data_IF_456681714247
#
_entry.id   IF_456681714247
#
_cell.length_a   1.000
_cell.length_b   1.000
_cell.length_c   1.000
_cell.angle_alpha   90.00
_cell.angle_beta   90.00
_cell.angle_gamma   90.00
#
_symmetry.space_group_name_H-M   'P 1'
#
loop_
_entity.id
_entity.type
_entity.pdbx_description
1 polymer ?
#
# COMPACT_ATOMS: atom_id res chain seq x y z
N UNK A 1 16.02 12.19 10.84
CA UNK A 1 16.76 13.76 11.87
C UNK A 1 15.66 13.58 13.22
N UNK A 2 16.14 13.25 13.93
CA UNK A 2 15.35 13.30 15.67
C UNK A 2 15.02 12.24 16.89
N UNK A 3 15.96 12.28 17.33
CA UNK A 3 16.05 11.55 18.92
C UNK A 3 17.28 10.75 18.80
N UNK A 4 18.52 11.80 19.55
CA UNK A 4 19.71 11.30 19.64
C UNK A 4 20.45 11.61 21.02
N UNK A 5 18.63 12.09 21.74
CA UNK A 5 18.96 12.66 23.01
C UNK A 5 18.25 12.05 23.93
N UNK A 6 19.10 11.33 24.90
CA UNK A 6 18.44 10.59 26.21
C UNK A 6 19.08 9.25 26.19
N UNK A 7 20.46 8.57 25.33
CA UNK A 7 21.05 7.14 26.01
C UNK A 7 21.67 8.03 27.07
N UNK A 8 21.25 7.69 27.94
CA UNK A 8 22.70 7.80 29.10
C UNK A 8 23.88 7.10 29.15
N UNK A 9 24.95 7.69 28.98
CA UNK A 9 26.01 8.09 28.54
C UNK A 9 26.37 7.20 30.17
N UNK A 10 26.66 5.99 30.01
CA UNK A 10 27.20 5.04 31.32
C UNK A 10 28.54 5.57 31.39
N UNK A 11 29.04 5.91 32.10
CA UNK A 11 30.32 6.34 32.64
C UNK A 11 31.60 5.61 34.16
N UNK A 12 32.42 5.42 34.05
CA UNK A 12 32.97 4.54 35.00
C UNK A 12 32.84 5.77 36.45
N UNK A 13 32.85 4.51 37.15
CA UNK A 13 32.67 5.31 38.23
C UNK A 13 31.31 5.70 38.82
N UNK A 14 30.46 5.25 37.79
CA UNK A 14 28.64 5.42 38.05
C UNK A 14 28.28 4.63 39.15
N UNK A 15 27.29 5.01 40.06
CA UNK A 15 26.38 4.10 41.38
C UNK A 15 25.20 3.98 40.75
N UNK A 16 25.01 2.54 40.48
CA UNK A 16 23.61 1.94 40.18
C UNK A 16 23.03 0.88 41.33
N UNK A 17 21.70 0.66 41.15
CA UNK A 17 21.41 -0.41 41.59
C UNK A 17 20.83 -1.91 40.60
N UNK A 18 21.10 -2.88 40.56
CA UNK A 18 21.16 -3.63 40.00
C UNK A 18 20.16 -5.00 40.05
N UNK A 19 19.18 -5.48 39.72
CA UNK A 19 18.67 -6.93 40.53
C UNK A 19 19.31 -8.04 39.60
N UNK A 20 19.86 -9.47 40.37
CA UNK A 20 20.72 -10.30 39.77
C UNK A 20 19.67 -11.73 39.36
N UNK A 21 19.24 -12.48 38.91
CA UNK A 21 18.85 -13.98 39.47
C UNK A 21 19.58 -14.55 40.00
N UNK A 22 18.86 -16.08 40.31
CA UNK A 22 19.69 -17.37 40.98
C UNK A 22 21.12 -17.77 40.20
N UNK A 23 21.25 -17.01 39.12
CA UNK A 23 23.06 -17.32 38.39
C UNK A 23 23.44 -16.06 38.55
N UNK A 24 23.48 -15.27 39.20
CA UNK A 24 24.14 -14.03 39.23
C UNK A 24 24.09 -13.13 37.42
N UNK A 25 22.84 -13.58 37.07
CA UNK A 25 22.76 -12.83 35.38
C UNK A 25 21.95 -11.62 35.98
N UNK A 26 22.24 -10.38 35.24
CA UNK A 26 21.85 -8.85 35.36
C UNK A 26 20.44 -8.99 35.02
N UNK A 27 19.11 -8.57 35.45
CA UNK A 27 17.87 -8.60 34.83
C UNK A 27 17.28 -7.50 34.98
N UNK A 28 17.61 -6.27 35.21
CA UNK A 28 17.41 -5.34 35.99
C UNK A 28 18.44 -4.24 36.29
N UNK A 29 18.57 -2.92 35.47
CA UNK A 29 19.38 -2.40 35.59
C UNK A 29 18.64 -0.78 35.94
N UNK A 30 18.83 0.08 37.55
CA UNK A 30 18.40 0.78 37.75
C UNK A 30 19.42 2.39 38.40
N UNK A 31 19.59 3.47 37.32
CA UNK A 31 20.08 4.58 37.69
C UNK A 31 20.00 5.44 38.39
N UNK A 32 18.29 6.02 38.37
CA UNK A 32 18.02 6.72 39.25
C UNK A 32 17.98 6.22 41.13
N UNK A 33 18.81 7.01 41.07
CA UNK A 33 19.08 6.61 43.07
C UNK A 33 17.65 7.18 44.05
N UNK A 34 16.77 7.95 43.39
CA UNK A 34 15.24 8.02 44.32
C UNK A 34 14.47 6.75 43.72
N UNK A 35 14.63 6.15 42.69
CA UNK A 35 13.46 4.68 42.84
C UNK A 35 14.22 3.58 43.16
N UNK A 36 13.77 3.25 44.58
CA UNK A 36 13.93 2.13 45.79
C UNK A 36 14.07 0.84 44.66
N UNK A 37 14.20 -0.10 44.42
CA UNK A 37 13.81 -1.51 44.03
C UNK A 37 13.83 -2.74 45.04
N UNK A 38 12.87 -3.35 45.37
CA UNK A 38 13.37 -4.53 46.21
C UNK A 38 13.99 -5.64 45.86
N UNK A 39 14.73 -6.11 46.45
CA UNK A 39 15.95 -7.46 46.18
C UNK A 39 16.93 -6.68 45.10
N UNK A 40 17.19 -5.51 45.12
CA UNK A 40 18.30 -4.46 44.41
C UNK A 40 19.54 -4.82 44.93
N UNK A 41 20.59 -4.57 44.13
CA UNK A 41 22.42 -5.04 44.67
C UNK A 41 22.61 -3.39 44.49
N UNK A 42 23.33 -2.68 44.92
CA UNK A 42 24.05 -1.48 44.39
C UNK A 42 25.05 -1.79 44.16
N UNK A 43 25.60 -1.51 42.84
CA UNK A 43 26.77 -1.59 42.18
C UNK A 43 27.75 -0.67 41.51
N UNK A 44 28.59 -0.36 41.61
CA UNK A 44 29.48 0.84 40.83
C UNK A 44 30.13 -0.16 39.53
N UNK A 45 29.97 0.82 38.65
CA UNK A 45 30.49 0.57 36.98
C UNK A 45 31.50 0.86 36.88
N UNK A 46 32.01 -0.14 36.33
CA UNK A 46 33.57 0.29 35.74
C UNK A 46 33.29 0.47 34.50
N UNK A 47 32.93 -0.50 33.70
CA UNK A 47 32.20 -0.82 32.38
C UNK A 47 31.27 -1.28 31.97
N UNK A 48 30.53 -1.05 30.63
CA UNK A 48 29.37 -1.75 30.87
C UNK A 48 29.60 -1.53 28.75
N UNK A 49 29.22 -3.38 28.55
CA UNK A 49 28.55 -3.79 27.10
C UNK A 49 27.51 -4.17 27.29
N UNK A 50 26.49 -3.20 27.02
CA UNK A 50 25.18 -3.84 26.92
C UNK A 50 24.61 -4.16 25.29
N UNK A 51 25.50 -3.64 24.62
CA UNK A 51 24.99 -3.74 22.86
C UNK A 51 25.50 -5.32 22.34
N UNK A 52 26.61 -5.87 22.81
CA UNK A 52 27.42 -6.83 22.12
C UNK A 52 27.34 -8.30 22.79
N UNK A 53 28.46 -7.75 23.96
CA UNK A 53 28.85 -8.67 24.69
C UNK A 53 27.92 -9.10 25.68
N UNK A 54 27.15 -8.10 26.21
CA UNK A 54 25.99 -8.59 27.45
C UNK A 54 26.67 -8.50 28.90
N UNK A 55 27.75 -7.52 28.75
CA UNK A 55 28.56 -7.55 30.14
C UNK A 55 28.28 -6.27 30.66
N UNK A 56 28.48 -6.52 32.58
CA UNK A 56 28.62 -5.37 33.45
C UNK A 56 29.69 -5.29 34.01
N UNK A 57 30.70 -4.61 34.00
CA UNK A 57 31.97 -4.70 34.87
C UNK A 57 32.03 -3.44 36.12
N UNK A 58 32.77 -4.46 36.94
CA UNK A 58 32.54 -3.18 37.76
C UNK A 58 33.09 -3.84 39.48
N UNK A 59 32.38 -3.23 40.83
CA UNK A 59 32.53 -3.28 42.20
C UNK A 59 31.46 -3.59 43.05
N UNK A 60 30.76 -4.71 43.81
CA UNK A 60 29.86 -4.25 44.65
C UNK A 60 30.16 -3.73 45.76
N UNK A 61 29.35 -2.46 46.38
CA UNK A 61 29.64 -1.59 47.68
C UNK A 61 30.28 -2.61 48.41
N UNK A 62 31.12 -2.38 49.38
CA UNK A 62 32.29 -3.02 50.20
C UNK A 62 33.22 -3.85 50.01
N UNK A 63 33.32 -4.24 48.71
CA UNK A 63 34.39 -5.38 47.87
C UNK A 63 35.17 -4.38 46.92
N UNK A 64 36.59 -5.30 47.29
CA UNK A 64 37.52 -4.30 46.28
C UNK A 64 37.65 -5.20 44.90
N UNK A 65 36.81 -6.33 45.23
CA UNK A 65 37.51 -7.12 44.04
C UNK A 65 36.47 -6.71 42.80
N UNK A 66 36.83 -7.04 41.57
CA UNK A 66 36.12 -6.17 39.94
C UNK A 66 35.18 -7.81 40.00
N UNK A 67 34.65 -7.84 39.20
CA UNK A 67 33.73 -8.56 39.10
C UNK A 67 32.81 -8.51 37.95
N UNK A 68 32.75 -9.21 36.83
CA UNK A 68 32.27 -9.17 35.35
C UNK A 68 30.90 -10.06 35.55
N UNK A 69 29.84 -9.58 35.38
CA UNK A 69 28.08 -9.78 35.30
C UNK A 69 27.94 -9.89 33.80
N UNK A 70 27.51 -10.86 33.89
CA UNK A 70 26.34 -11.13 32.46
C UNK A 70 25.20 -10.27 32.71
N UNK A 71 24.41 -9.75 31.30
CA UNK A 71 23.73 -9.29 31.60
C UNK A 71 22.60 -10.08 30.78
N UNK A 72 20.97 -10.01 31.07
CA UNK A 72 20.22 -10.95 29.95
C UNK A 72 20.06 -10.33 29.28
N UNK A 73 19.52 -10.32 27.73
CA UNK A 73 19.44 -10.48 26.84
C UNK A 73 17.55 -9.88 26.73
N UNK A 74 17.32 -9.86 27.85
CA UNK A 74 15.53 -9.46 28.06
C UNK A 74 15.98 -8.51 29.67
N UNK A 75 16.73 -8.27 30.03
CA UNK A 75 17.28 -6.99 31.05
C UNK A 75 16.32 -5.84 30.66
N UNK A 76 16.00 -4.85 32.10
CA UNK A 76 15.44 -3.83 31.76
C UNK A 76 15.92 -2.40 32.27
N UNK A 77 16.37 -1.28 31.36
CA UNK A 77 16.60 -0.29 32.26
C UNK A 77 15.33 0.39 32.94
N UNK A 78 15.67 1.00 34.10
CA UNK A 78 15.00 2.00 34.89
C UNK A 78 15.28 3.09 34.62
N UNK A 79 14.38 4.06 33.40
CA UNK A 79 14.91 5.61 33.25
C UNK A 79 14.01 6.43 34.55
N UNK A 80 14.66 7.71 34.61
CA UNK A 80 14.82 8.31 35.53
C UNK A 80 13.12 8.60 35.91
N UNK A 81 11.99 8.64 34.84
CA UNK A 81 10.43 8.96 35.23
C UNK A 81 10.28 7.51 35.76
N UNK A 82 10.57 6.74 35.76
CA UNK A 82 10.29 5.16 36.11
C UNK A 82 9.98 4.16 35.61
N UNK A 83 9.86 5.05 34.02
CA UNK A 83 9.63 3.66 32.58
C UNK A 83 10.44 2.61 32.54
N UNK A 84 10.51 1.33 32.24
CA UNK A 84 11.41 0.45 31.88
C UNK A 84 10.91 0.06 30.92
N UNK A 85 12.51 0.19 30.42
CA UNK A 85 13.11 -0.29 28.63
C UNK A 85 14.08 -1.27 28.94
N UNK A 86 13.93 -2.17 27.35
CA UNK A 86 14.19 -3.34 27.96
C UNK A 86 15.52 -3.00 26.61
N UNK A 87 16.39 -3.37 27.63
CA UNK A 87 17.92 -3.99 26.51
C UNK A 87 17.84 -4.31 25.76
N UNK A 88 18.33 -3.64 24.19
CA UNK A 88 18.32 -4.02 23.19
C UNK A 88 19.64 -3.93 22.70
N UNK A 89 20.18 -5.80 22.75
CA UNK A 89 21.46 -5.88 21.89
C UNK A 89 21.24 -5.97 20.55
N UNK A 90 22.44 -5.76 19.77
CA UNK A 90 22.91 -5.43 18.71
C UNK A 90 22.13 -6.45 17.19
N UNK A 91 21.94 -6.96 17.87
CA UNK A 91 21.21 -8.73 17.21
C UNK A 91 19.40 -8.41 16.99
N UNK A 92 19.29 -7.72 17.60
CA UNK A 92 17.81 -7.52 18.03
C UNK A 92 17.11 -6.29 17.33
N UNK A 93 18.33 -5.15 17.24
CA UNK A 93 18.30 -4.06 16.42
C UNK A 93 17.49 -4.10 15.03
N UNK A 94 17.23 -3.50 14.01
CA UNK A 94 16.60 -3.63 12.59
C UNK A 94 17.59 -3.10 12.19
N UNK A 95 18.99 -2.60 12.61
CA UNK A 95 19.83 -2.02 12.02
C UNK A 95 20.77 -3.14 11.98
N UNK A 96 20.38 -4.10 12.65
CA UNK A 96 21.89 -5.38 12.47
C UNK A 96 20.98 -6.51 11.37
N UNK A 97 19.50 -6.65 11.35
CA UNK A 97 18.98 -7.58 10.43
C UNK A 97 19.64 -7.21 9.30
N UNK A 98 19.21 -8.63 8.51
CA UNK A 98 19.50 -8.39 6.74
C UNK A 98 18.98 -7.62 6.28
N UNK A 99 19.56 -7.19 4.80
CA UNK A 99 18.77 -6.35 4.01
C UNK A 99 17.65 -6.77 3.35
N UNK A 100 17.68 -8.49 3.23
CA UNK A 100 16.69 -8.90 3.28
C UNK A 100 15.10 -9.29 4.35
N UNK A 101 15.13 -9.21 5.34
CA UNK A 101 14.77 -8.93 6.31
C UNK A 101 13.86 -7.38 7.07
N UNK A 102 14.55 -6.52 6.32
CA UNK A 102 14.33 -5.06 6.65
C UNK A 102 13.40 -4.64 5.30
N UNK A 103 13.83 -5.17 3.83
CA UNK A 103 13.14 -5.14 2.61
C UNK A 103 11.76 -6.13 2.93
N UNK A 104 11.31 -6.72 3.53
CA UNK A 104 10.60 -7.32 3.99
C UNK A 104 9.66 -6.55 5.14
N UNK A 105 10.09 -6.31 6.39
CA UNK A 105 9.82 -5.29 7.17
C UNK A 105 8.74 -4.51 6.45
N UNK A 106 9.67 -3.32 6.15
CA UNK A 106 9.05 -2.20 5.24
C UNK A 106 8.14 -2.48 3.84
N UNK A 107 8.45 -3.15 3.06
CA UNK A 107 7.58 -3.79 1.82
C UNK A 107 5.98 -4.40 2.40
N UNK A 108 5.86 -4.84 3.95
CA UNK A 108 4.58 -5.54 4.57
C UNK A 108 3.80 -4.47 4.81
N UNK A 109 3.72 -3.17 4.27
CA UNK A 109 2.62 -1.84 4.88
C UNK A 109 2.35 -1.87 3.45
N UNK A 110 2.80 -1.51 2.65
CA UNK A 110 2.70 -1.31 1.12
C UNK A 110 2.02 -2.67 0.41
N UNK A 111 2.40 -3.94 0.86
CA UNK A 111 2.31 -5.23 0.38
C UNK A 111 0.31 -5.28 0.51
N UNK A 112 0.03 -5.22 1.99
CA UNK A 112 -0.93 -5.67 2.68
C UNK A 112 -2.01 -4.39 2.06
N UNK A 113 -1.82 -2.95 1.84
CA UNK A 113 -2.56 -1.95 1.31
C UNK A 113 -2.85 -2.79 -0.37
N UNK A 114 -1.58 -3.32 -1.25
CA UNK A 114 -2.15 -3.69 -2.19
C UNK A 114 -3.28 -4.84 -2.54
N UNK A 115 -2.84 -6.13 -1.61
CA UNK A 115 -3.79 -7.02 -0.89
C UNK A 115 -5.13 -6.43 -0.64
N UNK A 116 -5.48 -5.90 -0.03
CA UNK A 116 -6.48 -5.27 0.75
C UNK A 116 -7.42 -4.73 -0.22
N UNK A 117 -6.65 -3.58 -1.79
CA UNK A 117 -7.11 -3.07 -2.48
C UNK A 117 -7.81 -4.14 -3.70
N UNK A 118 -6.93 -5.25 -3.92
CA UNK A 118 -7.79 -6.55 -4.59
C UNK A 118 -9.10 -6.72 -4.18
N UNK A 119 -8.71 -7.31 -3.10
CA UNK A 119 -10.14 -7.82 -2.22
C UNK A 119 -11.12 -6.49 -2.56
N UNK A 120 -11.12 -5.16 -2.05
CA UNK A 120 -11.87 -4.37 -2.30
C UNK A 120 -12.97 -4.47 -3.57
N UNK A 121 -11.82 -4.63 -5.06
CA UNK A 121 -12.27 -4.49 -5.85
C UNK A 121 -13.06 -5.68 -6.88
N UNK A 122 -12.28 -6.84 -5.98
CA UNK A 122 -13.60 -8.06 -6.05
C UNK A 122 -14.57 -8.36 -5.40
N UNK A 123 -14.74 -7.52 -4.25
CA UNK A 123 -15.89 -7.58 -3.33
C UNK A 123 -16.91 -6.77 -4.36
N UNK A 124 -16.20 -5.26 -4.36
CA UNK A 124 -17.19 -4.22 -5.47
C UNK A 124 -17.65 -5.25 -7.11
N UNK A 125 -16.47 -5.90 -7.66
CA UNK A 125 -17.38 -6.53 -8.89
C UNK A 125 -17.98 -7.89 -8.42
N UNK A 126 -18.46 -8.24 -7.43
CA UNK A 126 -19.59 -8.77 -7.11
C UNK A 126 -20.66 -7.76 -7.14
N UNK A 127 -20.97 -7.19 -6.06
CA UNK A 127 -21.91 -6.51 -5.65
C UNK A 127 -22.58 -5.42 -7.27
N UNK A 128 -22.05 -5.30 -7.97
CA UNK A 128 -22.22 -4.77 -9.14
C UNK A 128 -22.82 -5.97 -9.99
N UNK A 129 -22.67 -7.05 -10.27
CA UNK A 129 -23.83 -8.15 -10.70
C UNK A 129 -22.43 -8.64 -11.64
N UNK A 130 -21.34 -8.07 -11.65
CA UNK A 130 -19.86 -8.65 -12.46
C UNK A 130 -19.16 -7.41 -12.54
N UNK A 131 -18.33 -7.57 -13.86
CA UNK A 131 -17.06 -6.84 -14.15
C UNK A 131 -17.41 -6.05 -15.61
N UNK A 132 -17.17 -5.07 -15.95
CA UNK A 132 -17.48 -4.48 -17.68
C UNK A 132 -15.92 -5.14 -18.19
N UNK A 133 -17.25 -5.57 -19.36
CA UNK A 133 -15.95 -6.55 -20.22
C UNK A 133 -15.24 -5.57 -21.54
N UNK A 134 -14.18 -6.08 -22.00
CA UNK A 134 -13.86 -4.77 -22.78
C UNK A 134 -13.97 -5.58 -24.31
N UNK A 135 -15.05 -6.43 -24.18
CA UNK A 135 -15.67 -6.76 -25.53
C UNK A 135 -16.24 -5.85 -26.27
N UNK A 136 -16.19 -5.43 -27.59
CA UNK A 136 -17.10 -4.56 -28.06
C UNK A 136 -18.69 -4.69 -28.10
N UNK A 137 -19.25 -5.86 -27.26
CA UNK A 137 -20.54 -6.33 -27.42
C UNK A 137 -21.21 -4.91 -26.29
N UNK A 138 -22.77 -4.83 -27.00
CA UNK A 138 -23.52 -3.63 -26.38
C UNK A 138 -23.86 -4.51 -25.17
N UNK A 139 -23.86 -3.79 -23.83
CA UNK A 139 -24.80 -4.24 -23.24
C UNK A 139 -26.15 -3.25 -23.09
N UNK A 140 -26.62 -2.63 -22.22
CA UNK A 140 -27.58 -2.06 -22.31
C UNK A 140 -28.01 -0.96 -23.19
N UNK A 141 -28.96 -0.19 -23.70
CA UNK A 141 -28.90 0.73 -24.52
C UNK A 141 -29.86 1.81 -24.05
N UNK A 142 -29.56 3.00 -23.53
CA UNK A 142 -30.35 3.85 -23.08
C UNK A 142 -31.49 4.41 -23.97
N UNK A 143 -32.61 5.02 -22.72
CA UNK A 143 -33.66 5.22 -23.48
C UNK A 143 -33.40 7.03 -24.31
N UNK A 144 -34.18 7.33 -25.24
CA UNK A 144 -33.83 8.03 -26.21
C UNK A 144 -32.37 8.68 -26.87
N UNK A 145 -31.52 7.63 -26.68
CA UNK A 145 -30.26 7.71 -27.01
C UNK A 145 -29.76 7.32 -28.62
N UNK A 146 -28.93 7.99 -29.10
CA UNK A 146 -28.78 7.61 -30.64
C UNK A 146 -28.31 5.74 -30.69
N UNK A 147 -27.91 5.26 -30.12
CA UNK A 147 -27.89 3.74 -30.18
C UNK A 147 -29.52 3.13 -30.54
N UNK A 148 -30.21 3.71 -29.67
CA UNK A 148 -32.09 3.74 -29.45
C UNK A 148 -32.43 3.48 -31.04
N UNK A 149 -32.04 5.02 -31.52
CA UNK A 149 -33.02 5.32 -32.50
C UNK A 149 -32.35 4.51 -33.64
N UNK A 150 -31.01 4.65 -33.85
CA UNK A 150 -30.38 3.60 -34.69
C UNK A 150 -30.86 2.31 -34.68
N UNK A 151 -31.57 1.42 -33.47
CA UNK A 151 -31.73 -0.04 -33.79
C UNK A 151 -30.58 -0.64 -33.28
N UNK A 152 -30.18 -0.56 -32.56
CA UNK A 152 -28.75 -1.40 -31.45
C UNK A 152 -29.59 -1.96 -30.79
N UNK A 153 -29.29 -3.07 -30.43
CA UNK A 153 -29.72 -3.72 -28.93
C UNK A 153 -28.93 -4.44 -27.85
N UNK A 154 -29.17 -4.93 -26.68
CA UNK A 154 -28.48 -5.35 -25.96
C UNK A 154 -28.08 -6.98 -26.55
N UNK A 155 -26.61 -7.08 -26.41
CA UNK A 155 -26.02 -8.09 -27.18
C UNK A 155 -25.34 -8.14 -28.39
N UNK A 156 -25.27 -7.29 -29.26
CA UNK A 156 -25.27 -6.59 -30.68
C UNK A 156 -23.60 -6.48 -30.30
N UNK A 157 -23.06 -7.32 -31.40
CA UNK A 157 -21.47 -7.30 -30.95
C UNK A 157 -20.56 -6.38 -32.49
N UNK A 158 -20.31 -5.13 -31.93
CA UNK A 158 -19.12 -4.77 -32.93
C UNK A 158 -18.57 -4.98 -33.48
N UNK A 159 -18.34 -5.39 -34.64
CA UNK A 159 -17.41 -6.07 -35.60
C UNK A 159 -16.76 -4.76 -36.35
N UNK A 160 -17.00 -3.99 -36.68
CA UNK A 160 -16.41 -2.85 -37.29
C UNK A 160 -17.10 -1.21 -37.52
N UNK A 161 -16.31 0.22 -37.55
CA UNK A 161 -17.40 0.87 -37.57
C UNK A 161 -16.49 1.77 -38.78
N UNK A 162 -17.43 2.20 -39.74
CA UNK A 162 -16.49 3.04 -41.04
C UNK A 162 -15.41 2.01 -41.56
N UNK A 163 -15.71 0.95 -42.10
CA UNK A 163 -15.13 -0.41 -42.49
C UNK A 163 -13.59 -0.44 -41.32
N UNK A 164 -13.68 0.07 -40.40
CA UNK A 164 -12.44 -0.29 -39.53
C UNK A 164 -12.64 -1.17 -38.48
N UNK A 165 -12.27 -2.32 -38.24
CA UNK A 165 -12.06 -3.77 -37.32
C UNK A 165 -12.33 -3.29 -36.00
N UNK A 166 -13.14 -3.83 -35.23
CA UNK A 166 -13.57 -3.35 -33.84
C UNK A 166 -13.01 -4.85 -33.09
N UNK A 167 -12.20 -4.40 -32.28
CA UNK A 167 -11.73 -5.61 -31.28
C UNK A 167 -11.52 -5.64 -29.85
N UNK A 168 -12.29 -4.39 -29.74
CA UNK A 168 -12.39 -3.68 -28.50
C UNK A 168 -13.39 -2.69 -27.77
N UNK A 169 -14.26 -2.57 -27.04
CA UNK A 169 -14.55 -1.56 -26.29
C UNK A 169 -13.99 0.05 -26.42
N UNK A 170 -12.62 -0.09 -26.25
CA UNK A 170 -12.17 1.18 -26.38
C UNK A 170 -11.84 1.50 -27.26
N UNK A 171 -11.56 0.92 -28.50
CA UNK A 171 -11.20 0.93 -29.91
C UNK A 171 -12.62 1.80 -30.28
N UNK A 172 -13.75 0.81 -29.86
CA UNK A 172 -15.39 1.40 -30.19
C UNK A 172 -15.39 2.46 -29.72
N UNK A 173 -14.94 2.95 -28.72
CA UNK A 173 -15.65 4.20 -27.71
C UNK A 173 -14.58 5.43 -28.12
N UNK A 174 -13.32 4.71 -28.70
CA UNK A 174 -12.27 6.06 -29.09
C UNK A 174 -13.13 6.76 -30.68
N UNK A 175 -13.27 6.07 -31.58
CA UNK A 175 -14.14 6.11 -32.87
C UNK A 175 -15.37 6.88 -32.25
N UNK A 176 -16.46 6.53 -31.91
CA UNK A 176 -17.60 7.12 -31.04
C UNK A 176 -17.34 8.68 -31.13
N UNK A 177 -16.71 9.18 -29.72
CA UNK A 177 -16.21 9.82 -29.36
C UNK A 177 -15.49 11.16 -30.00
N UNK A 178 -15.05 10.82 -30.93
CA UNK A 178 -14.58 11.89 -32.19
C UNK A 178 -15.47 11.81 -33.14
N UNK A 179 -16.57 10.90 -33.39
CA UNK A 179 -17.22 11.16 -34.56
C UNK A 179 -18.93 11.76 -33.82
N UNK A 180 -18.84 12.89 -33.40
CA UNK A 180 -19.70 13.79 -32.70
C UNK A 180 -20.71 14.03 -34.09
N UNK A 181 -22.01 13.60 -33.78
CA UNK A 181 -23.22 14.63 -35.05
C UNK A 181 -22.66 13.98 -36.91
N UNK A 182 -21.56 12.93 -36.69
CA UNK A 182 -21.59 12.36 -37.66
C UNK A 182 -21.85 11.04 -38.02
N UNK A 183 -22.52 10.35 -39.26
CA UNK A 183 -23.54 9.10 -39.28
C UNK A 183 -22.13 8.54 -39.57
N UNK A 184 -21.83 7.16 -38.46
CA UNK A 184 -21.32 5.79 -38.78
C UNK A 184 -21.61 4.83 -39.22
N UNK A 185 -20.85 4.12 -40.33
CA UNK A 185 -21.44 2.51 -40.89
C UNK A 185 -21.53 1.85 -39.85
N UNK A 186 -22.15 0.83 -38.52
CA UNK A 186 -21.44 0.03 -37.72
C UNK A 186 -21.72 -1.57 -38.31
N UNK A 187 -20.90 -2.16 -38.77
CA UNK A 187 -21.14 -3.50 -38.60
C UNK A 187 -21.66 -4.42 -37.46
N UNK A 188 -22.73 -5.14 -37.07
CA UNK A 188 -23.00 -5.80 -35.82
C UNK A 188 -22.83 -7.08 -36.07
N UNK A 189 -23.09 -7.98 -35.29
CA UNK A 189 -23.63 -9.29 -35.57
C UNK A 189 -24.44 -9.38 -34.08
N UNK A 190 -25.39 -9.79 -35.02
CA UNK A 190 -26.80 -10.39 -34.02
C UNK A 190 -27.43 -11.08 -34.48
N UNK A 191 -27.62 -12.83 -33.30
CA UNK A 191 -28.08 -13.83 -33.70
C UNK A 191 -27.22 -14.54 -34.18
N UNK A 192 -26.04 -14.60 -34.98
CA UNK A 192 -25.15 -15.13 -35.62
C UNK A 192 -24.73 -14.47 -37.33
N UNK A 193 -25.73 -13.40 -37.50
CA UNK A 193 -25.94 -12.64 -38.85
C UNK A 193 -25.49 -11.49 -38.38
N UNK A 194 -24.21 -11.15 -39.81
CA UNK A 194 -23.94 -9.93 -39.96
C UNK A 194 -24.99 -8.79 -40.49
N UNK A 195 -25.11 -7.64 -39.64
CA UNK A 195 -26.32 -6.63 -40.15
C UNK A 195 -25.21 -5.14 -39.89
N UNK A 196 -25.44 -4.35 -41.06
CA UNK A 196 -25.41 -2.99 -40.92
C UNK A 196 -26.32 -2.04 -40.52
N UNK A 197 -25.61 -0.83 -39.59
CA UNK A 197 -26.71 -0.42 -38.88
C UNK A 197 -25.75 1.04 -39.45
N UNK A 198 -26.69 2.21 -39.60
CA UNK A 198 -26.42 3.79 -39.68
C UNK A 198 -26.88 4.21 -38.22
N UNK A 199 -25.59 4.84 -37.51
CA UNK A 199 -25.90 5.57 -36.35
C UNK A 199 -25.09 6.90 -36.30
N UNK A 200 -25.82 7.73 -35.72
CA UNK A 200 -25.14 9.23 -35.60
C UNK A 200 -25.03 9.56 -34.33
N UNK A 201 -23.62 9.22 -33.41
CA UNK A 201 -23.57 9.90 -32.07
C UNK A 201 -24.01 11.54 -31.85
N UNK A 202 -24.80 11.17 -30.80
CA UNK A 202 -25.10 12.65 -30.01
C UNK A 202 -24.08 13.46 -29.33
N UNK A 203 -23.21 14.83 -29.99
CA UNK A 203 -22.71 15.76 -29.30
C UNK A 203 -23.15 15.73 -28.11
N UNK A 204 -22.15 16.08 -27.37
CA UNK A 204 -22.12 15.80 -25.57
C UNK A 204 -20.67 16.81 -25.49
N UNK A 205 -21.01 17.56 -24.46
CA UNK A 205 -19.70 18.30 -23.99
C UNK A 205 -19.27 17.72 -23.02
N UNK A 206 -17.69 17.42 -22.90
CA UNK A 206 -17.21 16.71 -22.59
C UNK A 206 -16.37 17.58 -20.89
N UNK A 207 -16.42 17.12 -19.64
CA UNK A 207 -15.43 18.12 -18.67
C UNK A 207 -14.99 19.09 -19.09
N UNK A 208 -13.95 19.08 -20.11
CA UNK A 208 -12.69 20.22 -20.35
C UNK A 208 -13.72 20.94 -21.43
N UNK A 209 -14.62 20.52 -21.90
CA UNK A 209 -15.51 21.94 -22.61
C UNK A 209 -15.54 21.17 -24.31
N UNK A 210 -14.90 20.35 -24.35
CA UNK A 210 -14.51 19.56 -25.84
C UNK A 210 -16.12 18.84 -26.26
N UNK A 211 -16.75 18.90 -27.54
CA UNK A 211 -17.69 17.95 -27.95
C UNK A 211 -17.33 16.83 -28.26
N UNK A 212 -17.70 15.60 -27.85
CA UNK A 212 -17.67 14.32 -27.97
C UNK A 212 -19.44 13.51 -28.45
N UNK A 213 -18.69 12.64 -29.48
CA UNK A 213 -20.07 11.40 -29.52
C UNK A 213 -20.07 10.81 -28.52
N UNK A 214 -21.61 10.61 -28.77
CA UNK A 214 -22.02 9.23 -27.33
C UNK A 214 -23.28 8.56 -27.86
N UNK A 215 -23.21 7.50 -28.03
CA UNK A 215 -24.28 6.36 -28.60
C UNK A 215 -25.19 6.26 -27.51
N UNK A 216 -24.72 6.26 -26.22
CA UNK A 216 -25.91 6.22 -24.95
C UNK A 216 -26.24 4.43 -25.24
N UNK A 217 -24.99 3.30 -24.66
CA UNK A 217 -24.72 2.03 -24.49
C UNK A 217 -24.06 1.86 -23.17
N UNK A 218 -24.10 0.61 -22.89
CA UNK A 218 -23.53 0.59 -21.71
C UNK A 218 -22.56 -0.64 -21.93
N UNK A 219 -21.45 -1.35 -21.28
CA UNK A 219 -20.56 -2.39 -21.87
C UNK A 219 -21.21 -3.71 -20.90
N UNK A 220 -21.34 -4.39 -21.63
CA UNK A 220 -21.98 -5.97 -21.02
C UNK A 220 -20.57 -6.26 -19.75
N UNK A 221 -21.74 -6.75 -18.27
CA UNK A 221 -21.04 -7.27 -17.26
C UNK A 221 -20.69 -8.76 -17.49
N UNK A 222 -19.08 -9.41 -17.30
CA UNK A 222 -18.79 -10.29 -16.74
C UNK A 222 -19.03 -10.69 -15.55
N UNK A 223 -19.75 -12.02 -15.10
CA UNK A 223 -19.98 -12.37 -13.98
C UNK A 223 -19.39 -13.95 -13.78
N UNK A 224 -18.69 -14.62 -13.64
CA UNK A 224 -18.01 -15.41 -13.98
C UNK A 224 -16.64 -14.67 -12.88
N UNK A 225 -16.25 -16.04 -12.07
CA UNK A 225 -15.38 -15.49 -10.83
C UNK A 225 -14.09 -15.38 -11.50
N UNK A 226 -13.40 -15.76 -12.45
CA UNK A 226 -11.96 -15.82 -13.23
C UNK A 226 -12.07 -14.09 -13.81
N UNK A 227 -12.88 -13.59 -14.30
CA UNK A 227 -12.80 -12.18 -14.54
C UNK A 227 -12.89 -11.90 -13.18
N UNK A 228 -13.91 -11.21 -12.21
CA UNK A 228 -13.80 -10.49 -11.26
C UNK A 228 -12.94 -10.84 -10.69
N UNK A 229 -12.14 -12.12 -10.00
CA UNK A 229 -10.52 -12.23 -9.39
C UNK A 229 -9.32 -11.06 -10.64
N UNK A 230 -9.44 -11.63 -11.76
CA UNK A 230 -8.50 -10.68 -12.82
C UNK A 230 -8.90 -9.50 -12.92
N UNK A 231 -10.48 -9.08 -12.57
CA UNK A 231 -10.81 -7.73 -12.51
C UNK A 231 -9.76 -7.04 -11.21
N UNK A 232 -10.09 -7.58 -10.43
CA UNK A 232 -9.63 -7.26 -8.78
C UNK A 232 -8.30 -6.78 -8.84
N UNK A 233 -7.28 -7.15 -9.43
CA UNK A 233 -5.28 -7.74 -9.87
C UNK A 233 -5.33 -6.09 -10.78
N UNK A 234 -6.13 -6.53 -12.75
CA UNK A 234 -5.85 -5.52 -13.29
C UNK A 234 -6.03 -3.77 -12.44
N UNK A 235 -7.09 -3.97 -12.02
CA UNK A 235 -8.22 -2.49 -11.06
C UNK A 235 -6.56 -1.75 -10.43
N UNK A 236 -6.54 -2.89 -9.36
CA UNK A 236 -5.52 -2.65 -8.23
C UNK A 236 -4.52 -1.97 -8.93
N UNK A 237 -3.30 -2.27 -10.08
CA UNK A 237 -2.26 -1.71 -10.28
C UNK A 237 -2.58 -0.67 -11.74
N UNK A 238 -4.00 -1.02 -12.28
CA UNK A 238 -4.17 0.72 -12.83
C UNK A 238 -3.96 1.89 -12.08
N UNK A 239 -5.05 1.69 -11.01
CA UNK A 239 -4.78 2.82 -9.78
C UNK A 239 -3.25 3.26 -9.51
N UNK A 240 -2.56 2.22 -8.95
CA UNK A 240 -1.16 2.48 -8.68
C UNK A 240 -0.34 3.09 -9.80
N UNK A 241 -0.46 2.89 -11.01
CA UNK A 241 0.03 3.13 -12.28
C UNK A 241 -0.21 4.70 -12.36
N UNK A 242 -1.78 5.15 -12.16
CA UNK A 242 -2.03 6.36 -12.26
C UNK A 242 -1.46 7.11 -11.03
N UNK A 243 -1.80 6.99 -9.91
CA UNK A 243 -1.22 7.74 -8.94
C UNK A 243 0.33 7.98 -9.26
N UNK A 244 1.21 7.27 -9.24
CA UNK A 244 2.19 7.27 -9.69
C UNK A 244 2.51 8.42 -10.72
N UNK A 245 1.79 7.90 -12.06
CA UNK A 245 2.03 9.12 -12.98
C UNK A 245 1.21 10.10 -12.67
N UNK A 246 0.65 10.21 -11.77
CA UNK A 246 0.46 11.50 -11.11
C UNK A 246 1.28 12.20 -10.53
N UNK A 247 1.88 11.55 -9.45
CA UNK A 247 2.91 11.93 -8.94
C UNK A 247 4.31 12.09 -10.00
N UNK A 248 4.50 11.51 -10.42
CA UNK A 248 5.35 12.01 -11.85
C UNK A 248 5.35 12.99 -12.64
N UNK A 249 3.91 13.36 -12.89
CA UNK A 249 3.57 14.59 -14.00
C UNK A 249 4.18 15.75 -12.86
N UNK A 250 3.25 15.59 -11.46
CA UNK A 250 3.91 16.87 -10.27
C UNK A 250 5.19 17.13 -10.31
N UNK A 251 6.15 15.79 -10.47
CA UNK A 251 7.85 16.37 -10.17
C UNK A 251 7.86 17.26 -11.70
N UNK A 252 7.95 16.84 -13.31
CA UNK A 252 7.97 17.03 -14.26
C UNK A 252 7.42 18.51 -14.63
N UNK A 253 6.35 18.70 -14.13
CA UNK A 253 5.67 20.52 -14.75
C UNK A 253 5.67 21.34 -13.83
N UNK A 254 6.81 20.77 -12.16
CA UNK A 254 7.20 21.83 -11.45
C UNK A 254 5.99 22.43 -11.19
N UNK A 255 5.81 22.85 -9.63
CA UNK A 255 4.73 23.81 -9.08
C UNK A 255 4.72 25.43 -9.57
N UNK A 256 3.78 25.23 -10.73
CA UNK A 256 3.39 26.98 -11.01
C UNK A 256 2.48 27.04 -10.43
N UNK A 257 2.83 27.53 -8.83
CA UNK A 257 2.39 28.41 -7.84
C UNK A 257 1.70 29.98 -8.30
N UNK A 258 1.92 30.32 -10.10
CA UNK A 258 0.83 31.46 -10.17
C UNK A 258 0.12 31.03 -11.15
N UNK A 259 -1.04 30.96 -10.54
CA UNK A 259 -2.63 31.33 -10.70
C UNK A 259 -3.57 31.44 -9.46
#
# INVERSE_FOLDING_TARGET
AGHDEDEQEIKPGMMITIILDSENVVQKLNFDDKIIIENSVPFQIEDADLHKEMTLTGYFINSEEKVTLSVSKTATIIESDGTEVVVAPVERQFNSATLWNRIKTNAAGPMNNFILSILVFIIVGFMQGGVPSNDATIGQVTDNSAALVAGLKEGDKVLSIDGVEIHSWDEMTKIVRSSADKALSVSIERDGKTQEVQVTPKAVEASDGSKIGQLGVTRVLKNDILSILAYGFTQTVSVVVLVLSALGSLFTRGFNLNQ
#
